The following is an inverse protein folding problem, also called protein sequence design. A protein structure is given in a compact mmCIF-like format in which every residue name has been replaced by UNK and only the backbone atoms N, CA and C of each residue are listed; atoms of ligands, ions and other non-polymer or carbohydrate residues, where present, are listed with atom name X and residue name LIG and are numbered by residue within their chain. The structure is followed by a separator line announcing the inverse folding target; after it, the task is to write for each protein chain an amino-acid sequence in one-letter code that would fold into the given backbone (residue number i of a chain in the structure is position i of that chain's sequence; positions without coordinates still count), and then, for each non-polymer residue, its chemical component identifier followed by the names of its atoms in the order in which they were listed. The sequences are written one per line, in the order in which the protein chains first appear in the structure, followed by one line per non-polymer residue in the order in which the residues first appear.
data_IF_486674862724
#
_entry.id   IF_486674862724
#
_cell.length_a   1.000
_cell.length_b   1.000
_cell.length_c   1.000
_cell.angle_alpha   90.00
_cell.angle_beta   90.00
_cell.angle_gamma   90.00
#
_symmetry.space_group_name_H-M   'P 1'
#
loop_
_entity.id
_entity.type
_entity.pdbx_description
1 polymer ?
#
# COMPACT_ATOMS: atom_id res chain seq x y z
N UNK A 1 18.55 0.29 20.01
CA UNK A 1 18.03 -0.83 19.52
C UNK A 1 19.42 -1.85 19.75
N UNK A 2 18.96 -2.44 20.45
CA UNK A 2 19.93 -4.05 20.78
C UNK A 2 19.59 -5.19 20.00
N UNK A 3 20.81 -5.60 19.49
CA UNK A 3 20.90 -7.33 18.68
C UNK A 3 20.72 -8.31 20.04
N UNK A 4 19.96 -9.44 20.13
CA UNK A 4 20.37 -10.43 21.05
C UNK A 4 21.16 -11.64 20.65
N UNK A 5 21.59 -12.07 21.32
CA UNK A 5 22.51 -13.25 20.91
C UNK A 5 22.43 -14.51 22.05
N UNK A 6 22.17 -15.43 21.85
CA UNK A 6 22.79 -16.54 22.87
C UNK A 6 21.47 -16.65 23.71
N UNK A 7 19.99 -16.13 23.78
CA UNK A 7 19.01 -15.88 24.21
C UNK A 7 17.97 -17.08 24.23
N UNK A 8 17.33 -17.93 24.90
CA UNK A 8 16.78 -19.36 24.78
C UNK A 8 15.33 -18.89 24.59
N UNK A 9 14.59 -17.77 25.64
CA UNK A 9 13.77 -17.03 25.73
C UNK A 9 12.90 -16.57 24.49
N UNK A 10 13.92 -15.55 24.07
CA UNK A 10 13.44 -14.52 22.77
C UNK A 10 13.85 -14.66 20.83
N UNK A 11 14.13 -16.52 21.16
CA UNK A 11 14.25 -17.05 19.75
C UNK A 11 13.04 -16.97 18.78
N UNK A 12 11.87 -17.67 19.41
CA UNK A 12 10.75 -18.07 18.62
C UNK A 12 9.76 -16.66 19.40
N UNK A 13 10.08 -15.43 19.66
CA UNK A 13 9.13 -14.28 20.49
C UNK A 13 9.32 -13.08 19.01
N UNK A 14 8.15 -12.83 18.10
CA UNK A 14 7.91 -12.11 17.58
C UNK A 14 6.92 -11.16 18.08
N UNK A 15 7.04 -10.20 17.65
CA UNK A 15 6.29 -8.48 17.93
C UNK A 15 5.99 -7.72 19.05
N UNK A 16 5.31 -7.19 19.69
CA UNK A 16 5.39 -6.10 19.73
C UNK A 16 5.53 -6.67 21.92
N UNK A 17 6.26 -6.48 22.96
CA UNK A 17 6.05 -6.72 24.10
C UNK A 17 5.45 -5.26 25.40
N UNK A 18 3.85 -4.80 25.66
CA UNK A 18 4.09 -4.35 26.28
C UNK A 18 3.45 -2.69 25.65
N UNK A 19 3.30 -2.94 24.84
CA UNK A 19 3.53 -1.63 23.82
C UNK A 19 4.73 -1.19 23.80
N UNK A 20 5.93 -1.30 24.46
CA UNK A 20 7.28 -0.68 25.00
C UNK A 20 8.45 -1.01 23.40
N UNK A 21 8.39 -2.54 23.60
CA UNK A 21 9.39 -2.78 22.80
C UNK A 21 8.48 -4.06 21.37
N UNK A 22 9.14 -4.07 20.76
CA UNK A 22 9.01 -4.67 19.33
C UNK A 22 10.06 -5.58 18.67
N UNK A 23 10.03 -6.99 19.05
CA UNK A 23 10.83 -8.08 18.72
C UNK A 23 10.64 -8.22 17.06
N UNK A 24 11.86 -8.25 16.51
CA UNK A 24 11.59 -8.91 14.66
C UNK A 24 13.18 -9.32 14.76
N UNK A 25 13.26 -9.98 12.95
CA UNK A 25 14.03 -10.21 12.86
C UNK A 25 14.68 -10.11 11.40
N UNK A 26 16.00 -9.67 11.43
CA UNK A 26 16.44 -8.81 9.90
C UNK A 26 17.51 -9.53 9.55
N UNK A 27 18.24 -9.93 8.82
CA UNK A 27 18.80 -10.65 7.99
C UNK A 27 19.73 -11.91 9.65
N UNK A 28 18.47 -12.96 9.40
CA UNK A 28 18.69 -13.65 10.55
C UNK A 28 19.61 -14.03 12.08
N UNK A 29 19.06 -12.00 12.37
CA UNK A 29 19.28 -11.77 13.63
C UNK A 29 18.14 -11.45 14.26
N UNK A 30 18.02 -11.50 15.65
CA UNK A 30 16.80 -10.86 16.41
C UNK A 30 17.07 -9.42 17.12
N UNK A 31 15.90 -8.34 16.50
CA UNK A 31 16.67 -7.30 16.99
C UNK A 31 15.15 -6.89 18.11
N UNK A 32 15.72 -6.44 19.20
CA UNK A 32 14.67 -5.19 19.76
C UNK A 32 15.14 -3.86 19.58
N UNK A 33 13.91 -3.03 19.76
CA UNK A 33 13.50 -2.00 19.33
C UNK A 33 12.46 -1.56 20.26
N UNK A 34 12.92 -0.09 20.46
CA UNK A 34 11.66 0.45 21.26
C UNK A 34 10.54 0.33 20.18
N UNK A 35 8.96 0.46 20.90
CA UNK A 35 8.05 0.20 19.80
C UNK A 35 7.87 1.93 19.16
N UNK A 36 8.13 1.75 17.50
CA UNK A 36 7.81 3.23 16.83
C UNK A 36 6.29 3.21 17.30
N UNK A 37 6.25 4.57 17.33
CA UNK A 37 4.78 5.00 17.21
C UNK A 37 4.88 6.03 15.86
N UNK A 38 3.09 5.89 15.09
CA UNK A 38 2.96 6.72 13.99
C UNK A 38 4.40 7.98 13.87
N UNK A 39 4.73 8.37 12.33
CA UNK A 39 5.56 9.64 12.41
C UNK A 39 5.10 10.55 12.65
N UNK A 40 5.32 11.93 13.46
CA UNK A 40 5.24 12.61 13.44
C UNK A 40 5.00 13.71 12.63
N UNK A 41 6.58 13.25 11.79
CA UNK A 41 6.97 14.04 10.71
C UNK A 41 5.77 14.77 9.54
N UNK A 42 5.75 15.83 9.22
CA UNK A 42 5.47 16.41 8.44
C UNK A 42 5.09 15.89 6.78
N UNK A 43 4.03 15.24 6.13
CA UNK A 43 4.36 14.70 4.68
C UNK A 43 5.06 15.70 4.00
N UNK A 44 5.93 14.80 2.86
CA UNK A 44 6.68 15.41 1.85
C UNK A 44 5.49 15.95 1.15
N UNK A 45 6.13 16.66 0.11
CA UNK A 45 5.27 17.73 -1.12
C UNK A 45 4.82 15.99 -1.90
N UNK A 46 5.20 15.30 -2.63
CA UNK A 46 6.02 14.42 -3.27
C UNK A 46 4.41 13.36 -2.74
N UNK A 47 4.62 12.94 -1.46
CA UNK A 47 3.66 12.07 -0.60
C UNK A 47 2.35 12.61 -0.54
N UNK A 48 2.07 13.90 -0.84
CA UNK A 48 0.75 14.67 -0.46
C UNK A 48 0.15 14.28 -1.98
N UNK A 49 0.74 14.53 -2.90
CA UNK A 49 0.50 14.41 -4.20
C UNK A 49 0.15 12.92 -4.72
N UNK A 50 0.86 11.61 -4.25
CA UNK A 50 0.81 10.78 -4.06
C UNK A 50 -0.95 10.01 -3.47
N UNK A 51 -0.34 10.76 -2.30
CA UNK A 51 -2.28 10.44 -1.46
C UNK A 51 -3.00 10.75 -2.12
N UNK A 52 -3.12 12.19 -2.83
CA UNK A 52 -4.34 12.48 -3.67
C UNK A 52 -4.67 12.20 -4.28
N UNK A 53 -4.08 11.28 -5.92
CA UNK A 53 -3.82 10.55 -6.69
C UNK A 53 -4.29 9.53 -6.08
N UNK A 54 -4.13 8.87 -5.05
CA UNK A 54 -5.01 7.29 -4.38
C UNK A 54 -6.09 7.52 -4.18
N UNK A 55 -6.87 8.59 -3.74
CA UNK A 55 -7.86 9.42 -2.93
C UNK A 55 -8.68 9.37 -4.29
N UNK A 56 -8.21 9.71 -5.41
CA UNK A 56 -9.00 9.70 -7.18
C UNK A 56 -9.36 8.85 -7.57
N UNK A 57 -8.06 7.93 -7.60
CA UNK A 57 -8.10 6.40 -8.08
C UNK A 57 -9.04 5.31 -7.83
N UNK A 58 -9.29 5.28 -6.00
CA UNK A 58 -9.99 4.88 -5.53
C UNK A 58 -11.75 5.46 -6.16
N UNK A 59 -11.74 6.50 -5.95
CA UNK A 59 -13.13 6.89 -5.74
C UNK A 59 -13.52 6.53 -7.62
N UNK A 60 -12.65 6.61 -8.53
CA UNK A 60 -12.71 5.90 -9.55
C UNK A 60 -12.97 4.96 -9.83
N UNK A 61 -12.24 4.12 -9.07
CA UNK A 61 -12.59 2.33 -9.15
C UNK A 61 -13.81 2.40 -8.65
N UNK A 62 -14.51 3.02 -7.89
CA UNK A 62 -15.74 2.52 -6.84
C UNK A 62 -16.70 2.30 -7.83
N UNK A 63 -16.50 4.13 -9.16
CA UNK A 63 -17.92 4.11 -9.75
C UNK A 63 -17.85 2.88 -10.89
N UNK A 64 -16.85 2.98 -11.54
CA UNK A 64 -16.59 2.03 -12.64
C UNK A 64 -16.82 0.40 -12.52
N UNK A 65 -16.99 0.02 -11.13
CA UNK A 65 -16.95 -1.81 -10.64
C UNK A 65 -18.58 -1.29 -10.57
N UNK A 66 -19.65 -0.55 -10.68
CA UNK A 66 -20.60 -0.58 -10.52
C UNK A 66 -21.40 -1.39 -11.51
N UNK A 67 -20.58 -0.90 -12.76
CA UNK A 67 -20.55 -1.17 -14.58
C UNK A 67 -20.40 -3.36 -14.02
N UNK A 68 -21.38 -4.31 -14.15
CA UNK A 68 -20.96 -5.79 -14.26
C UNK A 68 -20.03 -5.83 -15.44
N UNK A 69 -19.99 -5.36 -16.14
CA UNK A 69 -19.49 -5.92 -17.39
C UNK A 69 -18.22 -5.31 -17.42
N UNK A 70 -17.76 -4.18 -16.62
CA UNK A 70 -16.26 -4.09 -16.24
C UNK A 70 -15.39 -4.43 -14.77
N UNK A 71 -16.64 -4.94 -14.08
CA UNK A 71 -16.08 -5.57 -13.08
C UNK A 71 -15.68 -7.37 -13.27
N UNK A 72 -16.35 -7.63 -14.62
CA UNK A 72 -15.89 -8.89 -14.90
C UNK A 72 -14.63 -8.84 -16.00
N UNK A 73 -14.67 -8.05 -16.60
CA UNK A 73 -13.09 -7.48 -17.17
C UNK A 73 -11.84 -7.53 -16.17
N UNK A 74 -11.93 -6.29 -15.29
CA UNK A 74 -11.14 -6.36 -14.31
C UNK A 74 -10.73 -7.26 -13.47
N UNK A 75 -11.89 -8.45 -13.37
CA UNK A 75 -11.76 -9.73 -12.41
C UNK A 75 -10.99 -10.87 -13.45
N UNK A 76 -11.31 -10.94 -14.54
CA UNK A 76 -10.32 -11.79 -15.39
C UNK A 76 -9.04 -11.38 -15.63
N UNK A 77 -8.42 -9.96 -15.56
CA UNK A 77 -7.24 -9.61 -15.08
C UNK A 77 -6.59 -9.82 -13.90
N UNK A 78 -7.54 -10.16 -12.93
CA UNK A 78 -6.40 -10.24 -10.99
C UNK A 78 -5.64 -11.23 -11.07
N UNK A 79 -4.80 -10.65 -11.12
CA UNK A 79 -3.41 -12.22 -10.14
C UNK A 79 -4.09 -12.54 -8.97
N UNK A 80 -2.66 -13.36 -8.77
CA UNK A 80 -3.23 -14.35 -7.39
C UNK A 80 -3.35 -13.45 -5.76
N UNK A 81 -4.29 -13.36 -5.21
CA UNK A 81 -4.50 -13.03 -4.21
C UNK A 81 -4.67 -10.96 -4.71
N UNK A 82 -4.87 -10.60 -6.17
CA UNK A 82 -5.65 -9.34 -6.01
C UNK A 82 -7.34 -9.47 -6.29
N UNK A 83 -8.08 -8.43 -6.23
CA UNK A 83 -9.23 -8.65 -6.52
C UNK A 83 -9.64 -7.65 -8.18
N UNK A 84 -10.93 -7.69 -8.46
CA UNK A 84 -11.26 -6.04 -9.66
C UNK A 84 -10.64 -5.00 -9.13
N UNK A 85 -11.27 -4.78 -7.90
CA UNK A 85 -11.22 -3.40 -7.35
C UNK A 85 -9.42 -3.00 -7.48
N UNK A 86 -8.77 -3.71 -6.72
CA UNK A 86 -7.17 -3.35 -6.35
C UNK A 86 -6.57 -3.68 -8.15
N UNK A 87 -7.53 -3.88 -9.38
CA UNK A 87 -7.03 -3.82 -10.65
C UNK A 87 -7.66 -2.25 -11.32
N UNK A 88 -8.37 -2.30 -11.04
CA UNK A 88 -9.49 -0.98 -11.60
C UNK A 88 -8.45 0.44 -11.02
N UNK A 89 -8.33 0.39 -9.37
CA UNK A 89 -7.68 1.31 -8.63
C UNK A 89 -5.77 1.58 -9.46
N UNK A 90 -5.28 -0.06 -9.96
CA UNK A 90 -4.04 0.47 -10.56
C UNK A 90 -3.93 0.85 -11.76
N UNK A 91 -4.80 0.73 -12.14
CA UNK A 91 -5.57 0.93 -13.70
C UNK A 91 -5.22 3.10 -13.69
N UNK A 92 -6.43 3.03 -12.65
CA UNK A 92 -7.03 4.48 -12.61
C UNK A 92 -5.38 5.55 -12.36
N UNK A 93 -4.98 4.72 -10.92
CA UNK A 93 -3.75 5.38 -10.87
C UNK A 93 -2.59 5.46 -12.02
N UNK A 94 -2.67 4.62 -12.26
CA UNK A 94 -1.49 4.49 -13.35
C UNK A 94 -1.56 5.75 -14.98
N UNK A 95 -3.23 6.11 -14.87
CA UNK A 95 -3.72 6.90 -15.99
C UNK A 95 -2.82 8.13 -16.26
N UNK A 96 -2.50 7.96 -17.95
CA UNK A 96 -1.74 9.09 -18.13
C UNK A 96 -2.30 10.64 -17.80
N UNK A 97 -1.77 11.27 -17.88
CA UNK A 97 -2.43 12.95 -17.87
C UNK A 97 -3.25 13.52 -19.09
N UNK A 98 -3.99 13.68 -19.75
CA UNK A 98 -4.52 14.37 -21.22
C UNK A 98 -4.10 15.38 -20.70
N UNK A 99 -3.15 15.51 -21.98
CA UNK A 99 -2.49 16.98 -21.99
C UNK A 99 -3.21 18.31 -23.06
N UNK A 100 -3.93 17.32 -23.93
CA UNK A 100 -4.62 17.99 -25.17
C UNK A 100 -5.79 17.19 -26.16
N UNK A 101 -6.88 17.75 -26.01
CA UNK A 101 -8.05 17.03 -26.97
C UNK A 101 -8.02 18.13 -28.46
N UNK A 102 -7.98 17.12 -29.26
CA UNK A 102 -8.30 18.05 -30.36
C UNK A 102 -9.22 17.22 -31.32
N UNK A 103 -10.48 18.15 -31.46
CA UNK A 103 -11.74 18.23 -32.41
C UNK A 103 -11.27 18.01 -33.75
N UNK A 104 -11.59 17.03 -34.65
CA UNK A 104 -11.60 17.19 -35.69
C UNK A 104 -13.37 17.24 -36.16
N UNK A 105 -13.64 18.29 -36.70
CA UNK A 105 -15.12 18.14 -37.24
C UNK A 105 -15.16 17.76 -38.83
N UNK A 106 -16.22 16.82 -38.48
CA UNK A 106 -16.73 15.73 -39.88
C UNK A 106 -17.65 16.32 -40.49
#
# INVERSE_FOLDING_TARGET
MAIVKDNILLQLVRGSLGGQLTIYERNGQIIMAKKRGPSKNKPSKKQLEARYKLRIAAAYAKVILEDPELKAYYKSKAGPGQNAYNMAVKDAYRSPEVQGIVFEDT
#
